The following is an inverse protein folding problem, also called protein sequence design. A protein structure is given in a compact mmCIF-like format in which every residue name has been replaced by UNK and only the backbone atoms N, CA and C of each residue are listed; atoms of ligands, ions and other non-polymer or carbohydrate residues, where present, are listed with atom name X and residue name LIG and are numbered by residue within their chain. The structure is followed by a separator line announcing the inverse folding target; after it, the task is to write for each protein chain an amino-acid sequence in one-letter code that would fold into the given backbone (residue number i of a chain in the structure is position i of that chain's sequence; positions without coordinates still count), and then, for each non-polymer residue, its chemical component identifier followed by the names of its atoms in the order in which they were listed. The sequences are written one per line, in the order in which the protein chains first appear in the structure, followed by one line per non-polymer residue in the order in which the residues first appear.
data_IF_422304488500
#
_entry.id   IF_422304488500
#
_cell.length_a   1.000
_cell.length_b   1.000
_cell.length_c   1.000
_cell.angle_alpha   90.00
_cell.angle_beta   90.00
_cell.angle_gamma   90.00
#
_symmetry.space_group_name_H-M   'P 1'
#
loop_
_entity.id
_entity.type
_entity.pdbx_description
1 polymer ?
#
# COMPACT_ATOMS: atom_id res chain seq x y z
N UNK A 1 -15.55 -5.07 -3.43
CA UNK A 1 -14.79 -4.28 -2.27
C UNK A 1 -13.64 -4.44 -2.48
N UNK A 2 -12.71 -3.08 -2.99
CA UNK A 2 -11.35 -2.66 -3.73
C UNK A 2 -10.65 -3.64 -1.88
N UNK A 3 -10.32 -4.61 -2.55
CA UNK A 3 -8.87 -5.45 -1.47
C UNK A 3 -7.35 -4.23 -1.60
N UNK A 4 -6.58 -4.20 -0.26
CA UNK A 4 -5.23 -3.85 -0.85
C UNK A 4 -4.63 -4.47 -1.70
N UNK A 5 -4.92 -5.66 -2.37
CA UNK A 5 -4.06 -6.28 -3.30
C UNK A 5 -4.72 -5.86 -4.56
N UNK A 6 -5.82 -5.20 -5.44
CA UNK A 6 -6.83 -5.17 -6.00
C UNK A 6 -5.93 -3.47 -6.21
N UNK A 7 -6.09 -2.92 -5.14
CA UNK A 7 -5.49 -1.53 -5.45
C UNK A 7 -3.97 -1.56 -5.82
N UNK A 8 -3.25 -2.64 -4.98
CA UNK A 8 -1.21 -2.09 -5.73
C UNK A 8 -1.66 -2.88 -7.04
N UNK A 9 -2.11 -4.03 -7.04
CA UNK A 9 -2.26 -3.95 -8.49
C UNK A 9 -2.61 -3.10 -9.80
N UNK A 10 -3.48 -2.87 -9.08
CA UNK A 10 -4.60 -1.23 -9.96
C UNK A 10 -3.42 0.15 -10.39
N UNK A 11 -2.50 0.54 -9.33
CA UNK A 11 -1.86 1.66 -9.26
C UNK A 11 -0.38 1.74 -8.93
N UNK A 12 0.21 0.47 -8.48
CA UNK A 12 1.73 0.19 -8.53
C UNK A 12 2.31 -0.82 -9.47
N UNK A 13 3.45 -0.69 -9.57
CA UNK A 13 4.09 -2.05 -10.47
C UNK A 13 4.66 -3.14 -9.53
N UNK A 14 3.85 -3.06 -8.57
CA UNK A 14 4.53 -4.52 -7.46
C UNK A 14 4.30 -5.50 -7.89
N UNK A 15 4.72 -6.59 -7.94
CA UNK A 15 4.55 -7.83 -7.98
C UNK A 15 4.28 -8.80 -7.15
N UNK A 16 3.40 -9.38 -6.96
CA UNK A 16 2.21 -10.56 -6.84
C UNK A 16 3.73 -10.92 -5.38
N UNK A 17 4.43 -11.14 -5.43
CA UNK A 17 5.60 -11.10 -3.83
C UNK A 17 5.44 -10.31 -2.82
N UNK A 18 5.68 -8.71 -4.25
CA UNK A 18 5.71 -7.75 -2.99
C UNK A 18 4.41 -7.29 -2.44
N UNK A 19 2.96 -7.88 -2.99
CA UNK A 19 1.61 -7.78 -2.61
C UNK A 19 1.34 -8.59 -1.66
N UNK A 20 2.26 -9.77 -1.81
CA UNK A 20 1.97 -10.80 -0.49
C UNK A 20 2.26 -10.06 0.91
N UNK A 21 3.96 -9.41 0.35
CA UNK A 21 4.38 -9.15 1.93
C UNK A 21 3.70 -7.85 2.49
N UNK A 22 3.06 -7.01 1.78
CA UNK A 22 2.70 -6.07 1.97
C UNK A 22 1.24 -6.46 3.01
N UNK A 23 0.65 -7.46 2.49
CA UNK A 23 -1.01 -7.80 3.30
C UNK A 23 -0.32 -8.90 4.63
N UNK A 24 0.98 -9.34 4.22
CA UNK A 24 1.50 -9.70 5.66
C UNK A 24 1.57 -9.23 6.92
N UNK A 25 2.62 -7.54 6.31
CA UNK A 25 2.61 -6.51 6.90
C UNK A 25 1.25 -5.59 7.68
N UNK A 26 0.54 -5.51 6.77
CA UNK A 26 -1.04 -5.10 6.91
C UNK A 26 -1.71 -6.31 8.06
N UNK A 27 -0.88 -7.27 8.01
CA UNK A 27 -1.98 -8.12 9.06
C UNK A 27 -1.33 -7.82 10.56
N UNK A 28 -0.16 -7.51 10.95
CA UNK A 28 0.78 -7.30 11.81
C UNK A 28 0.73 -6.15 12.54
N UNK A 29 0.56 -5.28 11.68
CA UNK A 29 0.68 -3.57 12.29
C UNK A 29 0.11 -3.57 12.90
N UNK A 30 -1.02 -4.00 13.53
CA UNK A 30 -2.00 -3.35 14.54
C UNK A 30 -1.30 -3.85 16.32
N UNK A 31 -0.49 -4.05 16.66
CA UNK A 31 0.19 -4.22 17.45
C UNK A 31 1.46 -3.06 17.73
N UNK A 32 1.87 -2.53 15.92
CA UNK A 32 2.95 -1.72 15.85
C UNK A 32 2.07 -0.37 16.61
N UNK A 33 0.86 -0.09 15.47
CA UNK A 33 -0.24 0.95 16.05
C UNK A 33 -0.74 1.23 17.36
N UNK A 34 -0.57 0.32 18.04
CA UNK A 34 -0.69 0.02 19.69
C UNK A 34 0.27 0.81 20.52
N UNK A 35 1.14 0.05 20.20
CA UNK A 35 2.99 0.76 20.65
C UNK A 35 3.30 2.02 20.52
N UNK A 36 2.80 2.72 19.06
CA UNK A 36 2.86 3.77 18.56
C UNK A 36 1.86 4.67 19.52
N UNK A 37 0.70 4.32 19.82
CA UNK A 37 -0.45 4.82 19.95
C UNK A 37 -0.92 6.13 18.81
N UNK A 38 -0.80 5.61 17.60
CA UNK A 38 -1.10 6.39 16.63
C UNK A 38 -1.28 4.92 15.52
N UNK A 39 -2.53 6.39 14.56
CA UNK A 39 -2.68 5.39 12.76
C UNK A 39 -1.30 5.46 12.30
N UNK A 40 -0.85 4.43 11.27
CA UNK A 40 -0.62 4.13 10.63
C UNK A 40 -1.23 4.42 9.04
N UNK A 41 -0.43 4.45 7.97
CA UNK A 41 -0.75 4.64 6.58
C UNK A 41 0.27 4.42 5.66
N UNK A 42 0.06 3.42 5.04
CA UNK A 42 0.72 2.66 3.69
C UNK A 42 0.50 3.69 2.37
N UNK A 43 1.87 4.27 1.81
CA UNK A 43 2.06 4.79 1.00
C UNK A 43 2.21 3.94 -0.43
N UNK A 44 1.70 3.61 -1.43
CA UNK A 44 2.49 2.99 -2.75
C UNK A 44 2.68 4.19 -3.16
N UNK A 45 4.10 4.03 -4.48
CA UNK A 45 4.62 4.75 -5.41
C UNK A 45 3.77 4.35 -6.36
N UNK A 46 2.82 5.39 -7.00
CA UNK A 46 1.77 5.29 -7.96
C UNK A 46 2.76 5.23 -9.41
N UNK A 47 2.34 4.24 -10.27
CA UNK A 47 2.84 4.63 -11.99
C UNK A 47 2.78 6.00 -12.29
N UNK A 48 3.65 6.84 -11.80
CA UNK A 48 3.66 8.04 -13.19
C UNK A 48 2.60 7.80 -14.43
N UNK A 49 1.54 8.22 -14.49
CA UNK A 49 0.81 8.65 -16.00
C UNK A 49 1.32 9.92 -16.64
N UNK A 50 2.39 9.59 -17.61
CA UNK A 50 2.85 10.35 -18.30
C UNK A 50 1.96 11.25 -18.63
N UNK A 51 1.55 12.29 -18.32
CA UNK A 51 0.42 13.28 -19.13
C UNK A 51 -0.31 14.23 -17.51
N UNK A 52 -0.02 13.97 -16.23
CA UNK A 52 -0.64 14.62 -15.33
C UNK A 52 0.28 15.23 -13.99
N UNK A 53 0.66 16.12 -14.14
CA UNK A 53 1.56 17.08 -13.01
C UNK A 53 2.12 17.16 -11.80
N UNK A 54 0.73 16.36 -11.15
CA UNK A 54 0.02 16.62 -9.53
C UNK A 54 -0.17 15.63 -9.26
N UNK A 55 -0.22 14.80 -9.72
CA UNK A 55 -0.64 13.19 -9.39
C UNK A 55 0.34 13.01 -8.86
N UNK A 56 0.75 12.98 -7.09
CA UNK A 56 1.41 12.43 -6.38
C UNK A 56 0.57 10.82 -6.49
#
# INVERSE_FOLDING_TARGET
MATLADLARTHTDLDDEDIGLLQDLSSTWGLLADLSFADLLLFGAGTVSPGVPWSC
#
